data_IF_483932809625
#
_entry.id   IF_483932809625
#
_cell.length_a   1.000
_cell.length_b   1.000
_cell.length_c   1.000
_cell.angle_alpha   90.00
_cell.angle_beta   90.00
_cell.angle_gamma   90.00
#
_symmetry.space_group_name_H-M   'P 1'
#
loop_
_entity.id
_entity.type
_entity.pdbx_description
1 polymer ?
#
# COMPACT_ATOMS: atom_id res chain seq x y z
N UNK A 1 20.71 9.34 9.41
CA UNK A 1 20.64 7.62 9.68
C UNK A 1 20.26 7.27 8.05
N UNK A 2 20.22 6.23 7.68
CA UNK A 2 20.24 5.35 6.52
C UNK A 2 19.20 4.52 6.54
N UNK A 3 18.14 4.59 5.42
CA UNK A 3 16.91 3.80 5.60
C UNK A 3 17.34 2.62 5.11
N UNK A 4 18.87 2.18 4.56
CA UNK A 4 19.81 0.95 4.73
C UNK A 4 19.21 0.53 3.13
N UNK A 5 20.02 -0.46 2.51
CA UNK A 5 19.10 -1.10 1.46
C UNK A 5 18.75 -1.92 1.35
N UNK A 6 17.72 -2.24 -0.06
CA UNK A 6 16.60 -3.56 0.04
C UNK A 6 17.72 -4.46 0.37
N UNK A 7 16.97 -5.75 0.91
CA UNK A 7 17.89 -7.04 1.07
C UNK A 7 17.16 -7.48 -0.62
N UNK A 8 18.47 -8.47 -0.55
CA UNK A 8 18.53 -9.50 -1.98
C UNK A 8 17.50 -9.67 -2.36
N UNK A 9 16.79 -10.87 -1.05
CA UNK A 9 15.14 -11.18 -1.49
C UNK A 9 13.87 -10.03 -1.55
N UNK A 10 14.00 -8.86 -1.21
CA UNK A 10 13.11 -8.11 -1.06
C UNK A 10 13.46 -7.91 -2.82
N UNK A 11 14.35 -7.02 -3.24
CA UNK A 11 14.28 -7.26 -4.76
C UNK A 11 14.23 -8.58 -5.62
N UNK A 12 14.13 -9.74 -5.37
CA UNK A 12 13.54 -10.53 -6.15
C UNK A 12 12.26 -10.60 -6.33
N UNK A 13 11.58 -10.88 -4.95
CA UNK A 13 10.31 -10.25 -5.03
C UNK A 13 9.49 -9.29 -5.70
N UNK A 14 10.05 -8.08 -5.74
CA UNK A 14 9.54 -6.57 -6.28
C UNK A 14 9.79 -7.21 -7.83
N UNK A 15 10.66 -7.92 -7.89
CA UNK A 15 11.29 -8.12 -9.44
C UNK A 15 10.13 -8.97 -10.24
N UNK A 16 9.28 -10.10 -9.08
CA UNK A 16 8.41 -11.40 -10.00
C UNK A 16 7.19 -10.36 -9.80
N UNK A 17 7.13 -9.06 -9.76
CA UNK A 17 5.84 -8.31 -9.38
C UNK A 17 5.59 -8.39 -11.15
N UNK A 18 4.08 -8.12 -11.43
CA UNK A 18 3.48 -8.57 -12.85
C UNK A 18 2.55 -7.13 -12.87
N UNK A 19 2.67 -6.64 -14.45
CA UNK A 19 1.77 -5.58 -14.36
C UNK A 19 -0.08 -5.85 -14.30
N UNK A 20 -0.91 -5.41 -13.56
CA UNK A 20 -2.12 -5.67 -13.93
C UNK A 20 -3.51 -4.71 -14.11
N UNK A 21 -3.82 -4.03 -15.20
CA UNK A 21 -4.75 -3.59 -15.76
C UNK A 21 -5.47 -3.36 -14.53
N UNK A 22 -6.01 -4.26 -13.75
CA UNK A 22 -7.14 -4.04 -12.55
C UNK A 22 -6.60 -3.69 -11.65
N UNK A 23 -5.36 -3.95 -11.08
CA UNK A 23 -4.85 -3.66 -9.70
C UNK A 23 -5.62 -2.43 -9.09
N UNK A 24 -6.20 -2.93 -8.06
CA UNK A 24 -6.27 -1.91 -6.95
C UNK A 24 -5.50 -1.09 -6.30
N UNK A 25 -5.47 0.36 -6.19
CA UNK A 25 -4.23 0.94 -4.95
C UNK A 25 -5.32 1.09 -3.85
N UNK A 26 -4.42 1.25 -2.67
CA UNK A 26 -4.83 2.19 -2.02
C UNK A 26 -3.59 3.20 -1.27
N UNK A 27 -4.11 4.17 -0.50
CA UNK A 27 -3.20 4.80 0.45
C UNK A 27 -2.41 4.17 1.80
N UNK A 28 -1.32 4.39 1.83
CA UNK A 28 -0.87 4.07 2.60
C UNK A 28 -0.05 5.12 3.37
N UNK A 29 -0.61 4.41 5.14
CA UNK A 29 -0.29 5.60 6.04
C UNK A 29 1.12 5.32 6.26
N UNK A 30 1.96 5.18 6.33
CA UNK A 30 3.46 5.41 6.79
C UNK A 30 4.43 5.32 5.62
N UNK A 31 4.09 5.76 4.35
CA UNK A 31 4.60 6.30 3.90
C UNK A 31 4.17 7.08 2.46
N UNK A 32 3.00 7.49 3.41
CA UNK A 32 2.68 8.04 1.97
C UNK A 32 2.06 8.32 1.32
N UNK A 33 1.82 7.13 0.42
CA UNK A 33 1.94 6.80 -1.20
C UNK A 33 0.92 6.11 -0.96
N UNK A 34 -0.03 5.90 -2.91
CA UNK A 34 -0.22 5.20 -3.42
C UNK A 34 0.00 3.99 -3.57
N UNK A 35 -0.28 2.70 -2.60
CA UNK A 35 0.68 1.41 -3.22
C UNK A 35 -0.68 0.42 -4.09
N UNK A 36 -0.36 -0.28 -5.10
CA UNK A 36 -0.90 -1.04 -6.02
C UNK A 36 -0.65 -2.63 -5.81
N UNK A 37 -1.95 -3.12 -5.73
CA UNK A 37 -2.17 -4.67 -5.59
C UNK A 37 -1.15 -5.45 -6.34
N UNK A 38 -0.92 -5.08 -7.25
CA UNK A 38 0.29 -5.86 -8.06
C UNK A 38 1.64 -5.84 -7.87
N UNK A 39 2.02 -4.59 -7.14
CA UNK A 39 3.46 -3.95 -6.73
C UNK A 39 4.73 -4.84 -5.91
N UNK A 40 3.63 -5.46 -5.00
CA UNK A 40 4.34 -5.58 -3.87
C UNK A 40 4.89 -7.25 -3.78
N UNK A 41 4.42 -7.81 -4.61
CA UNK A 41 5.56 -9.30 -5.02
C UNK A 41 5.52 -10.06 -3.43
N UNK A 42 4.76 -9.94 -2.79
CA UNK A 42 4.44 -10.47 -1.23
C UNK A 42 5.54 -9.68 -0.29
N UNK A 43 6.30 -8.59 -0.72
CA UNK A 43 7.96 -7.85 0.15
C UNK A 43 7.01 -7.77 1.68
N UNK A 44 7.71 -8.07 2.52
CA UNK A 44 7.04 -6.85 4.32
C UNK A 44 7.17 -5.74 3.73
N UNK A 45 5.98 -5.15 3.91
CA UNK A 45 5.78 -3.69 4.14
C UNK A 45 6.60 -2.85 5.44
N UNK A 46 6.86 -3.50 6.15
CA UNK A 46 7.55 -3.18 7.64
C UNK A 46 8.93 -2.85 7.93
N UNK A 47 9.56 -3.32 6.40
CA UNK A 47 11.03 -3.64 6.08
C UNK A 47 11.47 -1.57 6.17
N UNK A 48 12.74 -1.17 6.85
CA UNK A 48 12.90 0.06 7.12
C UNK A 48 13.13 0.45 5.00
N UNK A 49 14.08 -0.58 4.23
CA UNK A 49 13.85 -0.06 2.72
C UNK A 49 12.65 -0.12 2.21
N UNK A 50 11.91 -1.16 2.37
CA UNK A 50 10.85 -0.90 1.95
C UNK A 50 9.60 0.14 1.74
N UNK A 51 9.27 0.17 2.94
CA UNK A 51 9.04 1.70 3.63
C UNK A 51 9.63 3.26 2.93
N UNK A 52 10.88 3.03 2.63
CA UNK A 52 11.64 4.05 1.97
C UNK A 52 11.66 4.26 0.95
N UNK A 53 11.64 2.53 0.43
CA UNK A 53 10.64 2.72 -1.16
C UNK A 53 9.84 3.70 -1.97
N UNK A 54 8.78 3.22 -0.62
CA UNK A 54 7.17 3.69 -1.22
C UNK A 54 7.28 4.67 -0.99
N UNK A 55 7.95 5.49 0.15
CA UNK A 55 7.69 6.82 0.92
C UNK A 55 8.64 7.51 -0.13
N UNK A 56 9.47 7.41 -0.86
CA UNK A 56 10.24 8.17 -1.71
C UNK A 56 9.40 8.19 -2.83
N UNK A 57 8.60 7.26 -3.14
CA UNK A 57 7.17 7.39 -4.40
C UNK A 57 6.57 8.33 -3.64
N UNK A 58 5.94 7.98 -2.92
CA UNK A 58 4.54 8.60 -1.95
C UNK A 58 5.54 10.60 -2.11
N UNK A 59 6.49 10.36 -1.88
CA UNK A 59 7.24 12.29 -1.97
C UNK A 59 7.12 12.54 -3.89
N UNK A 60 7.16 11.76 -4.63
CA UNK A 60 7.13 11.80 -5.81
C UNK A 60 5.73 12.53 -6.75
N UNK A 61 4.51 11.59 -5.87
CA UNK A 61 3.43 11.74 -6.19
C UNK A 61 2.49 13.20 -5.44
N UNK A 62 3.25 13.84 -4.42
CA UNK A 62 3.45 14.68 -3.79
C UNK A 62 3.83 16.43 -4.39
N UNK A 63 4.99 15.93 -5.02
CA UNK A 63 5.66 16.34 -6.17
C UNK A 63 6.91 17.32 -5.39
N UNK A 64 7.16 16.95 -4.31
CA UNK A 64 8.27 17.47 -3.16
C UNK A 64 8.92 16.32 -2.49
N UNK A 65 9.85 15.85 -4.08
CA UNK A 65 10.86 14.33 -3.84
C UNK A 65 11.74 14.94 -2.27
N UNK A 66 11.47 14.05 -1.31
CA UNK A 66 12.53 13.61 -0.17
C UNK A 66 13.52 12.71 -0.79
N UNK A 67 14.98 13.35 -1.03
CA UNK A 67 16.16 12.96 -1.11
C UNK A 67 16.74 11.88 -0.08
N UNK A 68 16.12 11.72 0.81
CA UNK A 68 16.49 11.13 2.15
C UNK A 68 16.04 9.84 1.97
N UNK A 69 15.00 9.38 1.53
CA UNK A 69 14.17 8.37 0.81
C UNK A 69 14.73 7.63 -0.15
N UNK A 70 15.77 7.99 -1.48
CA UNK A 70 16.29 8.05 -2.32
C UNK A 70 16.56 6.60 -2.53
N UNK A 71 17.82 6.26 -1.73
CA UNK A 71 19.09 5.06 -2.29
C UNK A 71 18.11 3.64 -2.33
N UNK A 72 16.73 3.13 -1.46
CA UNK A 72 16.27 1.87 -1.78
C UNK A 72 15.59 2.28 -2.71
N UNK A 73 14.88 3.09 -3.81
CA UNK A 73 14.59 3.53 -4.79
C UNK A 73 15.43 2.98 -6.41
N UNK A 74 16.38 4.00 -5.87
CA UNK A 74 17.51 4.37 -6.83
C UNK A 74 17.89 2.47 -7.06
N UNK A 75 18.46 1.67 -6.01
CA UNK A 75 18.88 0.54 -6.11
C UNK A 75 17.99 -0.37 -6.57
N UNK A 76 16.70 -0.09 -6.56
CA UNK A 76 15.51 -1.45 -6.99
C UNK A 76 15.61 -0.79 -8.75
N UNK A 77 15.39 0.81 -9.24
CA UNK A 77 15.52 0.98 -9.98
C UNK A 77 16.61 0.66 -11.10
N UNK A 78 17.88 0.31 -10.71
CA UNK A 78 19.09 -0.01 -11.20
C UNK A 78 18.90 -1.56 -11.70
N UNK A 79 18.40 -2.07 -10.38
CA UNK A 79 18.41 -3.80 -10.36
C UNK A 79 17.00 -4.50 -11.09
N UNK A 80 15.82 -3.44 -11.18
CA UNK A 80 14.56 -3.96 -12.16
C UNK A 80 14.15 -2.80 -12.52
N UNK A 81 14.65 -2.15 -13.85
CA UNK A 81 14.06 -1.29 -14.16
C UNK A 81 12.69 -1.38 -14.77
N UNK A 82 12.40 -2.29 -14.74
CA UNK A 82 10.29 -2.67 -15.66
C UNK A 82 9.81 -2.83 -14.36
N UNK A 83 10.07 -2.81 -12.98
CA UNK A 83 9.42 -3.04 -11.79
C UNK A 83 7.92 -2.15 -12.29
N UNK A 84 6.42 -2.75 -11.77
CA UNK A 84 5.36 -1.98 -12.28
C UNK A 84 5.29 -0.47 -11.43
N UNK A 85 6.08 -0.45 -10.33
CA UNK A 85 5.94 0.78 -9.24
C UNK A 85 6.36 1.74 -9.67
N UNK A 86 7.12 1.36 -10.94
CA UNK A 86 7.87 2.81 -11.74
C UNK A 86 7.17 3.50 -12.67
N UNK A 87 6.16 2.98 -13.15
CA UNK A 87 5.44 3.58 -14.12
C UNK A 87 4.89 4.65 -14.02
N UNK A 88 4.81 5.70 -15.37
CA UNK A 88 5.42 7.20 -14.82
C UNK A 88 3.93 7.41 -14.53
N UNK A 89 2.59 7.34 -14.59
CA UNK A 89 1.15 7.39 -14.34
C UNK A 89 1.28 6.77 -12.49
N UNK A 90 2.30 6.10 -11.82
CA UNK A 90 2.12 5.61 -10.66
C UNK A 90 3.28 6.49 -9.65
N UNK A 91 4.15 7.14 -10.25
CA UNK A 91 4.69 8.16 -9.63
C UNK A 91 4.60 9.74 -10.08
N UNK A 92 3.29 9.82 -10.70
CA UNK A 92 3.31 11.64 -11.23
C UNK A 92 2.54 12.17 -9.88
N UNK A 93 3.02 13.69 -9.98
CA UNK A 93 2.53 14.12 -8.88
C UNK A 93 0.54 14.67 -9.18
N UNK A 94 0.31 14.65 -10.40
CA UNK A 94 -1.12 14.04 -10.80
C UNK A 94 -1.93 14.00 -9.53
N UNK A 95 -1.25 12.89 -8.81
CA UNK A 95 -2.43 11.76 -8.15
C UNK A 95 -2.13 12.62 -6.52
N UNK A 96 -1.63 13.86 -6.83
CA UNK A 96 -1.33 14.38 -5.45
C UNK A 96 -2.60 14.94 -4.92
N UNK A 97 -3.34 15.53 -5.27
CA UNK A 97 -5.22 15.84 -4.72
C UNK A 97 -5.41 14.73 -4.06
N UNK A 98 -5.81 13.42 -5.04
CA UNK A 98 -6.09 12.30 -4.74
C UNK A 98 -5.60 11.41 -3.34
N UNK A 99 -4.15 11.65 -3.38
CA UNK A 99 -3.18 10.74 -2.26
C UNK A 99 -3.77 11.56 -0.97
N UNK A 100 -3.74 12.95 -1.15
CA UNK A 100 -3.90 14.13 0.49
C UNK A 100 -5.44 13.65 0.54
N UNK A 101 -6.33 13.65 0.08
CA UNK A 101 -7.89 13.15 0.31
C UNK A 101 -7.56 11.77 1.12
N UNK A 102 -7.12 10.27 0.31
CA UNK A 102 -7.30 9.41 0.83
C UNK A 102 -6.38 8.97 2.88
N UNK A 103 -5.42 10.13 2.57
CA UNK A 103 -4.06 9.83 2.85
C UNK A 103 -4.98 10.71 4.18
N UNK A 104 -5.72 11.60 4.02
CA UNK A 104 -6.07 12.43 5.90
C UNK A 104 -7.63 11.52 6.06
N UNK A 105 -8.12 11.12 5.42
CA UNK A 105 -8.99 9.99 5.76
C UNK A 105 -8.52 8.87 6.86
N UNK A 106 -7.37 8.10 6.02
CA UNK A 106 -6.65 7.22 6.97
C UNK A 106 -6.23 7.66 7.96
N UNK A 107 -5.76 9.20 8.15
CA UNK A 107 -4.74 9.92 9.46
C UNK A 107 -5.81 9.59 10.16
N UNK A 108 -7.24 10.41 9.85
CA UNK A 108 -8.21 10.48 11.13
C UNK A 108 -8.80 9.08 11.80
N UNK A 109 -8.75 8.29 10.85
CA UNK A 109 -9.58 7.12 11.35
C UNK A 109 -8.18 6.26 11.99
N UNK A 110 -6.78 6.51 11.96
CA UNK A 110 -5.80 5.88 12.71
C UNK A 110 -5.76 6.81 14.16
N UNK A 111 -5.88 7.87 14.36
CA UNK A 111 -5.57 8.89 15.10
C UNK A 111 -6.79 8.60 15.92
N UNK A 112 -8.20 8.21 15.55
CA UNK A 112 -9.32 7.63 16.13
C UNK A 112 -9.25 6.20 16.61
N UNK A 113 -8.65 5.71 16.26
CA UNK A 113 -8.69 4.52 17.13
C UNK A 113 -6.93 4.26 18.23
N UNK A 114 -5.77 5.38 17.46
CA UNK A 114 -5.10 5.36 18.90
C UNK A 114 -5.81 6.20 20.05
N UNK A 115 -6.53 7.17 20.01
CA UNK A 115 -7.30 7.24 21.00
C UNK A 115 -8.63 6.62 21.79
N UNK A 116 -8.34 5.51 21.33
CA UNK A 116 -9.25 4.44 22.16
C UNK A 116 -10.92 4.64 21.45
N UNK A 117 -11.24 5.45 20.65
CA UNK A 117 -12.50 5.83 19.99
C UNK A 117 -12.94 4.14 18.64
N UNK A 118 -12.32 3.45 18.97
CA UNK A 118 -12.83 2.74 17.76
C UNK A 118 -14.18 2.22 17.94
N UNK A 119 -14.80 2.67 16.91
CA UNK A 119 -15.90 2.30 16.28
C UNK A 119 -16.17 0.61 15.98
N UNK A 120 -16.71 0.09 16.24
CA UNK A 120 -16.59 -1.23 15.86
C UNK A 120 -17.47 -1.13 14.68
N UNK A 121 -16.84 -1.51 13.13
CA UNK A 121 -17.57 -1.29 11.40
C UNK A 121 -18.67 -2.36 12.35
N UNK A 122 -20.15 -2.02 12.62
CA UNK A 122 -21.30 -2.54 12.22
C UNK A 122 -21.21 -3.11 10.64
N UNK A 123 -20.79 -4.12 10.22
CA UNK A 123 -20.73 -4.71 9.21
C UNK A 123 -21.95 -6.25 9.72
N UNK A 124 -22.81 -5.87 9.97
CA UNK A 124 -24.38 -6.69 9.58
C UNK A 124 -23.59 -7.75 8.69
N UNK A 125 -22.85 -8.91 8.70
CA UNK A 125 -22.42 -10.10 7.87
C UNK A 125 -24.36 -10.65 7.75
N UNK A 126 -24.60 -10.54 6.67
CA UNK A 126 -26.10 -10.91 6.69
C UNK A 126 -26.27 -12.37 7.38
N UNK A 127 -26.81 -12.63 8.10
CA UNK A 127 -27.25 -14.19 8.74
C UNK A 127 -27.57 -14.69 7.47
N UNK A 128 -27.19 -15.84 6.89
CA UNK A 128 -28.59 -16.45 6.05
C UNK A 128 -29.16 -16.90 6.55
N UNK A 129 -31.27 -16.51 5.99
CA UNK A 129 -32.16 -16.99 6.57
C UNK A 129 -32.40 -18.41 7.06
N UNK A 130 -32.41 -18.51 8.76
CA UNK A 130 -32.58 -20.22 8.89
C UNK A 130 -34.04 -20.82 8.42
N UNK A 131 -33.75 -21.58 7.54
CA UNK A 131 -34.54 -22.60 6.59
C UNK A 131 -35.34 -23.32 7.96
N UNK A 132 -36.81 -23.60 8.09
CA UNK A 132 -37.87 -24.14 9.18
C UNK A 132 -37.19 -25.83 9.05
N UNK A 133 -36.67 -26.44 9.75
CA UNK A 133 -36.92 -27.81 10.33
C UNK A 133 -38.06 -28.60 9.56
N UNK A 134 -38.12 -29.07 8.28
CA UNK A 134 -39.36 -30.19 8.78
C UNK A 134 -39.29 -31.05 9.44
N UNK A 135 -40.40 -31.70 9.67
CA UNK A 135 -40.25 -32.11 11.25
C UNK A 135 -39.95 -34.11 10.56
N UNK A 136 -39.93 -34.60 11.47
CA UNK A 136 -39.38 -36.04 11.63
C UNK A 136 -40.34 -36.81 10.55
N UNK A 137 -40.19 -37.73 9.96
CA UNK A 137 -40.74 -38.54 9.30
C UNK A 137 -40.44 -40.36 10.24
N UNK A 138 -41.22 -40.79 10.85
CA UNK A 138 -40.79 -41.78 11.88
C UNK A 138 -39.91 -43.11 11.13
#
# INVERSE_FOLDING_TARGET
MGWGLLPPKAVEMLRAAQYDPYAGRGAELMTASFIWSDETGGVPGNLPSVRALFGYRGSLQRGEPDESLREPWDQLLAACPEWVGFRPERCSPALRDELEREYAVLAEEFTRAAAGEAQTPNRSLGQPPRTPKLPDQS
#
